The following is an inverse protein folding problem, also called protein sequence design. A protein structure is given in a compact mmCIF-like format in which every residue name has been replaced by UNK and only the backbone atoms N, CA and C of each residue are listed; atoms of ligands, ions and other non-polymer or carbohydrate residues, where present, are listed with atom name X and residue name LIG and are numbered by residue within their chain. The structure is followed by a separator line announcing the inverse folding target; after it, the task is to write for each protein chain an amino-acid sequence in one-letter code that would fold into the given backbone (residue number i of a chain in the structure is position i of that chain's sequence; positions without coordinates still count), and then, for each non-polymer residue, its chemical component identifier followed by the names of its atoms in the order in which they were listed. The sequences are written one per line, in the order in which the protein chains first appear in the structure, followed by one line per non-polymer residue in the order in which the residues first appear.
data_IF_461361579449
#
_entry.id   IF_461361579449
#
_cell.length_a   1.000
_cell.length_b   1.000
_cell.length_c   1.000
_cell.angle_alpha   90.00
_cell.angle_beta   90.00
_cell.angle_gamma   90.00
#
_symmetry.space_group_name_H-M   'P 1'
#
loop_
_entity.id
_entity.type
_entity.pdbx_description
1 polymer ?
#
# COMPACT_ATOMS: atom_id res chain seq x y z
N UNK A 1 -8.55 -4.10 -3.65
CA UNK A 1 -7.10 -4.92 -2.92
C UNK A 1 -6.78 -5.86 -3.16
N UNK A 2 -7.01 -6.48 -4.36
CA UNK A 2 -6.40 -7.84 -4.67
C UNK A 2 -5.11 -8.17 -5.00
N UNK A 3 -4.74 -6.99 -5.54
CA UNK A 3 -3.33 -7.20 -6.50
C UNK A 3 -2.00 -7.06 -5.06
N UNK A 4 -2.43 -6.53 -4.07
CA UNK A 4 -1.51 -6.34 -2.66
C UNK A 4 -1.75 -8.13 -2.01
N UNK A 5 -2.79 -8.46 -2.02
CA UNK A 5 -3.26 -9.64 -1.41
C UNK A 5 -2.42 -11.01 -2.38
N UNK A 6 -2.88 -11.02 -3.64
CA UNK A 6 -1.72 -11.67 -4.49
C UNK A 6 -0.14 -11.75 -4.78
N UNK A 7 0.04 -10.52 -4.72
CA UNK A 7 1.24 -10.04 -4.12
C UNK A 7 2.07 -11.17 -2.97
N UNK A 8 1.15 -10.86 -1.85
CA UNK A 8 1.54 -11.25 -0.07
C UNK A 8 1.48 -12.56 -0.88
N UNK A 9 0.67 -13.41 -1.48
CA UNK A 9 0.35 -15.03 -1.63
C UNK A 9 1.39 -15.82 -2.49
N UNK A 10 1.78 -15.01 -3.37
CA UNK A 10 2.94 -15.21 -4.29
C UNK A 10 4.69 -14.53 -4.16
N UNK A 11 4.56 -14.38 -2.88
CA UNK A 11 6.09 -14.00 -2.62
C UNK A 11 6.14 -12.55 -3.91
N UNK A 12 5.56 -11.57 -4.37
CA UNK A 12 6.14 -10.89 -4.97
C UNK A 12 5.71 -9.57 -4.24
N UNK A 13 6.54 -8.42 -4.53
CA UNK A 13 7.11 -7.46 -3.94
C UNK A 13 6.51 -6.04 -5.01
N UNK A 14 5.70 -5.57 -4.03
CA UNK A 14 4.72 -4.63 -4.71
C UNK A 14 5.43 -3.05 -3.79
N UNK A 15 5.89 -2.09 -4.78
CA UNK A 15 6.01 -0.91 -4.04
C UNK A 15 5.20 0.19 -4.79
N UNK A 16 4.54 1.33 -4.08
CA UNK A 16 3.82 2.17 -4.53
C UNK A 16 4.96 3.13 -3.97
N UNK A 17 4.98 3.80 -5.56
CA UNK A 17 6.11 5.59 -5.31
C UNK A 17 5.56 6.62 -5.15
N UNK A 18 5.33 7.77 -4.47
CA UNK A 18 5.40 9.09 -4.80
C UNK A 18 3.60 8.84 -4.13
N UNK A 19 3.33 7.84 -3.67
CA UNK A 19 1.88 8.25 -3.35
C UNK A 19 1.67 9.52 -2.60
N UNK A 20 0.07 10.28 -3.55
CA UNK A 20 0.12 11.09 -2.98
C UNK A 20 -0.58 11.55 -1.57
N UNK A 21 -0.38 12.39 -0.73
CA UNK A 21 -1.01 12.17 0.51
C UNK A 21 -2.77 12.33 0.56
N UNK A 22 -3.38 13.00 -0.18
CA UNK A 22 -4.85 12.63 -0.27
C UNK A 22 -5.27 11.14 -0.66
N UNK A 23 -4.52 10.39 -0.93
CA UNK A 23 -4.77 9.09 -1.41
C UNK A 23 -4.28 8.24 -0.09
N UNK A 24 -3.47 8.69 0.80
CA UNK A 24 -2.79 7.81 2.06
C UNK A 24 -3.58 8.04 2.87
N UNK A 25 -4.42 9.27 3.29
CA UNK A 25 -5.77 10.05 4.08
C UNK A 25 -6.93 8.99 3.62
N UNK A 26 -6.94 8.69 2.15
CA UNK A 26 -7.98 7.81 2.05
C UNK A 26 -7.64 6.25 1.93
N UNK A 27 -6.98 5.75 2.49
CA UNK A 27 -5.89 4.57 2.72
C UNK A 27 -6.18 4.11 4.30
N UNK A 28 -6.07 5.65 4.80
CA UNK A 28 -6.34 5.59 6.38
C UNK A 28 -7.73 5.70 7.06
N UNK A 29 -8.73 6.05 6.06
CA UNK A 29 -10.76 6.25 6.82
C UNK A 29 -10.74 5.05 5.83
N UNK A 30 -10.24 4.12 4.65
CA UNK A 30 -10.62 2.93 4.65
C UNK A 30 -9.93 1.49 5.53
N UNK A 31 -9.58 1.93 6.20
CA UNK A 31 -8.74 0.83 7.39
C UNK A 31 -7.76 0.21 6.06
N UNK A 32 -7.48 0.50 5.08
CA UNK A 32 -6.65 0.03 4.28
C UNK A 32 -5.72 0.50 4.30
N UNK A 33 -4.68 1.11 5.30
CA UNK A 33 -3.56 1.73 5.43
C UNK A 33 -2.28 -0.14 6.28
N UNK A 34 -3.52 -0.55 6.92
CA UNK A 34 -2.31 -1.63 7.00
C UNK A 34 -1.71 -2.47 6.31
N UNK A 35 -2.73 -2.69 5.38
CA UNK A 35 -2.76 -3.74 4.25
C UNK A 35 -1.60 -3.01 2.82
N UNK A 36 -1.57 -1.73 3.25
CA UNK A 36 -0.78 -1.14 2.18
C UNK A 36 0.77 -0.61 2.63
N UNK A 37 0.63 -0.46 3.96
CA UNK A 37 1.68 0.25 4.74
C UNK A 37 3.09 -0.41 4.20
N UNK A 38 3.33 -2.01 4.12
CA UNK A 38 4.39 -2.62 3.85
C UNK A 38 4.81 -2.36 2.27
N UNK A 39 3.83 -1.76 1.30
CA UNK A 39 4.19 -1.67 0.16
C UNK A 39 4.35 -0.14 0.10
N UNK A 40 4.44 0.57 0.57
CA UNK A 40 4.43 2.35 0.86
C UNK A 40 6.43 2.12 0.69
N UNK A 41 6.60 3.10 -0.21
CA UNK A 41 7.94 3.95 -0.63
C UNK A 41 8.06 5.25 0.65
N UNK A 42 8.66 4.94 1.79
CA UNK A 42 9.15 5.89 3.34
C UNK A 42 10.17 6.30 2.56
N UNK A 43 9.94 7.67 1.71
CA UNK A 43 10.88 8.31 1.62
C UNK A 43 11.60 9.02 2.90
N UNK A 44 12.06 8.66 3.11
CA UNK A 44 13.72 9.07 4.32
C UNK A 44 13.98 10.62 4.14
#
# INVERSE_FOLDING_TARGET
MHIIQHAKKYHCHIMLRSVPDKLLTLFEVSNALPLIAEHLEVKN
#
